data_IF_508910425348
#
_entry.id   IF_508910425348
#
_cell.length_a   1.000
_cell.length_b   1.000
_cell.length_c   1.000
_cell.angle_alpha   90.00
_cell.angle_beta   90.00
_cell.angle_gamma   90.00
#
_symmetry.space_group_name_H-M   'P 1'
#
loop_
_entity.id
_entity.type
_entity.pdbx_description
1 polymer ?
#
# COMPACT_ATOMS: atom_id res chain seq x y z
N UNK A 1 -12.22 -11.73 -36.21
CA UNK A 1 -11.47 -12.39 -35.16
C UNK A 1 -12.23 -11.44 -33.77
N UNK A 2 -13.14 -12.94 -33.14
CA UNK A 2 -13.18 -12.15 -31.91
C UNK A 2 -12.49 -11.67 -30.91
N UNK A 3 -12.24 -10.24 -30.50
CA UNK A 3 -11.43 -9.60 -29.79
C UNK A 3 -11.77 -10.38 -28.07
N UNK A 4 -10.72 -11.30 -27.60
CA UNK A 4 -11.00 -11.92 -26.72
C UNK A 4 -10.67 -11.17 -25.49
N UNK A 5 -11.72 -11.33 -25.04
CA UNK A 5 -12.17 -10.24 -23.72
C UNK A 5 -11.30 -10.25 -22.57
N UNK A 6 -10.09 -8.98 -21.82
CA UNK A 6 -9.32 -9.52 -21.08
C UNK A 6 -10.19 -9.53 -20.04
N UNK A 7 -9.77 -10.62 -19.38
CA UNK A 7 -9.93 -10.82 -17.87
C UNK A 7 -9.85 -9.62 -16.68
N UNK A 8 -10.53 -9.23 -16.04
CA UNK A 8 -10.59 -7.98 -15.09
C UNK A 8 -10.68 -8.36 -13.18
N UNK A 9 -9.70 -7.40 -13.17
CA UNK A 9 -9.91 -7.54 -11.48
C UNK A 9 -10.15 -6.25 -10.73
N UNK A 10 -10.56 -6.71 -9.84
CA UNK A 10 -11.24 -4.97 -9.32
C UNK A 10 -11.25 -5.54 -7.79
N UNK A 11 -10.70 -4.50 -7.00
CA UNK A 11 -10.24 -4.48 -5.46
C UNK A 11 -10.25 -3.40 -4.80
N UNK A 12 -10.54 -3.62 -3.84
CA UNK A 12 -10.93 -2.01 -2.93
C UNK A 12 -9.77 -2.37 -1.72
N UNK A 13 -9.37 -0.94 -1.89
CA UNK A 13 -7.97 -1.08 -1.09
C UNK A 13 -8.95 -0.12 0.29
N UNK A 14 -9.42 -0.54 1.16
CA UNK A 14 -9.57 -0.31 2.46
C UNK A 14 -8.64 0.33 3.69
N UNK A 15 -7.62 -0.82 3.69
CA UNK A 15 -6.46 -0.99 4.66
C UNK A 15 -5.33 -0.62 4.47
N UNK A 16 -4.60 0.07 5.10
CA UNK A 16 -3.61 0.86 5.21
C UNK A 16 -2.52 0.54 5.69
N UNK A 17 -2.21 -0.93 6.08
CA UNK A 17 -1.01 -1.86 6.72
C UNK A 17 -0.33 -2.24 5.66
N UNK A 18 0.69 -2.43 6.39
CA UNK A 18 1.84 -2.70 5.78
C UNK A 18 1.86 -4.03 4.32
N UNK A 19 1.69 -5.54 5.72
CA UNK A 19 1.01 -6.43 4.89
C UNK A 19 0.11 -6.84 3.95
N UNK A 20 -1.25 -6.19 4.31
CA UNK A 20 -2.49 -5.98 3.82
C UNK A 20 -2.11 -5.20 2.36
N UNK A 21 -1.26 -4.09 2.30
CA UNK A 21 -0.92 -3.57 1.39
C UNK A 21 -0.11 -4.44 0.09
N UNK A 22 0.97 -4.88 1.09
CA UNK A 22 2.05 -6.08 0.13
C UNK A 22 0.88 -6.85 -0.57
N UNK A 23 -0.04 -7.91 0.00
CA UNK A 23 -0.82 -8.61 -0.64
C UNK A 23 -1.60 -7.85 -1.76
N UNK A 24 -2.12 -7.13 -1.42
CA UNK A 24 -2.94 -6.18 -2.58
C UNK A 24 -2.01 -5.89 -3.86
N UNK A 25 -0.88 -5.15 -3.87
CA UNK A 25 0.19 -4.78 -4.73
C UNK A 25 0.64 -6.26 -5.50
N UNK A 26 0.75 -7.41 -4.88
CA UNK A 26 1.60 -8.85 -5.29
C UNK A 26 0.18 -9.08 -5.92
N UNK A 27 -0.69 -9.47 -5.59
CA UNK A 27 -2.16 -9.64 -6.41
C UNK A 27 -2.44 -8.85 -7.79
N UNK A 28 -2.39 -7.48 -7.87
CA UNK A 28 -2.46 -6.69 -8.82
C UNK A 28 -1.19 -6.96 -9.52
N UNK A 29 0.04 -7.12 -9.39
CA UNK A 29 1.39 -7.21 -10.34
C UNK A 29 0.92 -8.72 -11.00
N UNK A 30 0.49 -9.90 -10.17
CA UNK A 30 0.49 -10.84 -10.89
C UNK A 30 -0.47 -11.07 -11.85
N UNK A 31 -1.62 -9.96 -11.57
CA UNK A 31 -2.60 -9.98 -12.00
C UNK A 31 -2.82 -9.28 -13.81
N UNK A 32 -1.95 -8.09 -13.76
CA UNK A 32 -1.36 -7.32 -14.37
C UNK A 32 -0.34 -7.89 -15.58
N UNK A 33 0.95 -8.93 -14.96
CA UNK A 33 1.33 -9.48 -15.87
C UNK A 33 0.82 -10.54 -16.72
N UNK A 34 -0.10 -11.39 -15.86
CA UNK A 34 -1.06 -11.85 -16.68
C UNK A 34 -2.14 -11.60 -17.55
N UNK A 35 -1.84 -10.33 -18.32
CA UNK A 35 -2.88 -9.55 -19.26
C UNK A 35 -4.31 -9.62 -18.65
N UNK A 36 -4.21 -9.35 -17.52
CA UNK A 36 -5.55 -8.40 -16.74
C UNK A 36 -5.76 -7.34 -16.62
N UNK A 37 -7.15 -6.71 -16.84
CA UNK A 37 -7.39 -5.21 -16.52
C UNK A 37 -7.66 -5.17 -15.33
N UNK A 38 -6.44 -4.46 -14.62
CA UNK A 38 -6.64 -4.32 -13.11
C UNK A 38 -6.87 -3.13 -12.55
N UNK A 39 -8.06 -2.75 -11.60
CA UNK A 39 -8.64 -1.74 -11.44
C UNK A 39 -8.65 -1.50 -9.73
N UNK A 40 -7.78 -0.78 -8.95
CA UNK A 40 -7.99 -0.69 -7.40
C UNK A 40 -8.24 0.30 -6.94
N UNK A 41 -9.42 0.20 -6.17
CA UNK A 41 -10.17 1.44 -5.75
C UNK A 41 -9.73 1.48 -4.50
N UNK A 42 -8.64 3.13 -3.98
CA UNK A 42 -8.02 3.15 -3.01
C UNK A 42 -8.90 4.01 -1.75
N UNK A 43 -9.53 3.46 -0.65
CA UNK A 43 -10.46 4.55 0.24
C UNK A 43 -10.03 4.50 1.94
N UNK A 44 -10.34 5.10 2.25
CA UNK A 44 -10.44 5.28 4.08
C UNK A 44 -8.74 5.53 3.93
N UNK A 45 -8.54 4.33 4.77
CA UNK A 45 -6.54 4.00 5.15
C UNK A 45 -6.19 3.38 4.05
N UNK A 46 -6.34 3.24 2.89
CA UNK A 46 -6.08 2.49 1.43
C UNK A 46 -5.34 3.73 1.36
N UNK A 47 -6.23 5.01 1.45
CA UNK A 47 -5.50 6.20 0.84
C UNK A 47 -3.74 6.45 1.27
N UNK A 48 -3.70 5.87 2.50
CA UNK A 48 -2.25 5.57 2.78
C UNK A 48 -1.03 5.38 1.75
N UNK A 49 -1.53 4.50 0.70
CA UNK A 49 -1.10 3.68 -0.16
C UNK A 49 -0.49 5.00 -1.53
N UNK A 50 -1.31 5.98 -1.77
CA UNK A 50 -1.44 7.19 -2.80
C UNK A 50 -0.89 8.68 -2.02
N UNK A 51 -0.68 8.77 -0.64
CA UNK A 51 -0.14 10.03 -0.04
C UNK A 51 1.30 10.04 -0.23
N UNK A 52 1.61 11.00 -0.76
CA UNK A 52 2.94 12.00 -0.88
C UNK A 52 3.51 12.39 0.32
N UNK A 53 4.68 12.26 0.40
CA UNK A 53 5.85 12.28 1.45
C UNK A 53 5.37 14.55 1.50
N UNK A 54 4.41 14.70 2.05
CA UNK A 54 4.40 16.54 2.03
C UNK A 54 3.52 16.60 3.19
N UNK A 55 3.44 17.36 4.03
CA UNK A 55 2.97 17.98 5.66
C UNK A 55 1.12 18.45 4.76
N UNK A 56 0.42 18.22 5.27
CA UNK A 56 -1.10 18.37 4.74
C UNK A 56 -1.55 18.55 6.23
N UNK A 57 -3.08 19.70 6.33
CA UNK A 57 -3.78 20.05 6.85
C UNK A 57 -3.76 21.04 6.93
N UNK A 58 -4.41 22.02 6.88
CA UNK A 58 -5.30 23.03 7.09
C UNK A 58 -5.32 24.05 8.57
N UNK A 59 -6.00 23.40 9.22
CA UNK A 59 -6.24 23.65 10.43
C UNK A 59 -5.44 22.82 11.59
N UNK A 60 -5.80 23.43 12.62
CA UNK A 60 -4.64 22.64 13.60
C UNK A 60 -5.11 21.58 13.97
N UNK A 61 -6.28 20.60 14.35
CA UNK A 61 -6.87 19.50 14.13
C UNK A 61 -6.33 18.75 13.00
N UNK A 62 -6.52 19.19 11.52
CA UNK A 62 -5.63 18.38 10.60
C UNK A 62 -4.44 18.29 10.18
N UNK A 63 -3.80 19.37 11.59
CA UNK A 63 -2.12 18.91 11.12
C UNK A 63 -1.60 17.96 12.19
N UNK A 64 -2.80 17.96 13.60
CA UNK A 64 -2.39 17.03 14.61
C UNK A 64 -2.84 15.59 13.87
N UNK A 65 -4.08 15.30 13.33
CA UNK A 65 -4.41 14.10 12.29
C UNK A 65 -3.25 13.76 11.69
N UNK A 66 -2.53 14.97 10.92
CA UNK A 66 -1.50 14.24 10.02
C UNK A 66 -0.58 13.65 10.49
N UNK A 67 0.03 14.35 11.94
CA UNK A 67 1.13 13.76 12.81
C UNK A 67 0.55 12.42 13.18
N UNK A 68 -0.72 12.00 14.13
CA UNK A 68 -1.01 10.79 14.74
C UNK A 68 -1.47 9.74 13.04
N UNK A 69 -1.26 9.73 12.07
CA UNK A 69 -1.92 9.32 10.55
C UNK A 69 0.11 8.57 10.53
N UNK A 70 0.62 9.37 11.19
CA UNK A 70 1.81 8.37 11.15
C UNK A 70 2.60 8.63 9.58
N UNK A 71 2.60 8.94 9.07
CA UNK A 71 2.82 9.45 7.53
C UNK A 71 2.22 8.65 6.28
N UNK A 72 2.99 8.51 5.25
CA UNK A 72 3.27 7.60 4.01
C UNK A 72 3.00 6.80 3.61
N UNK A 73 3.45 5.69 2.93
CA UNK A 73 3.16 4.34 2.45
C UNK A 73 3.95 3.31 2.91
N UNK A 74 5.53 4.22 3.37
CA UNK A 74 6.91 3.71 3.99
C UNK A 74 6.62 3.82 5.48
N UNK A 75 6.14 4.02 5.99
CA UNK A 75 5.27 4.18 7.42
C UNK A 75 4.49 3.44 7.36
N UNK A 76 3.93 2.60 7.10
CA UNK A 76 2.42 1.52 7.06
C UNK A 76 3.29 0.76 8.15
N UNK A 77 2.20 0.13 9.00
CA UNK A 77 3.14 -0.87 9.92
C UNK A 77 1.82 -2.04 9.79
N UNK A 78 2.79 -3.19 10.09
CA UNK A 78 2.12 -4.30 9.91
C UNK A 78 0.60 -4.36 10.81
N UNK A 79 -0.10 -5.04 10.09
CA UNK A 79 -1.63 -4.85 10.85
C UNK A 79 -1.51 -6.20 12.07
N UNK A 80 -0.55 -7.08 12.09
CA UNK A 80 -0.04 -7.66 13.86
C UNK A 80 1.30 -7.53 13.89
N UNK A 81 1.47 -7.47 15.34
CA UNK A 81 2.86 -7.44 15.52
C UNK A 81 3.20 -6.18 15.27
N UNK A 82 2.89 -4.54 15.48
CA UNK A 82 3.49 -3.43 15.66
C UNK A 82 4.45 -2.84 16.18
N UNK A 83 4.16 -3.60 17.77
CA UNK A 83 5.11 -2.95 19.09
C UNK A 83 5.23 -1.85 18.72
N UNK A 84 4.88 -0.49 18.35
CA UNK A 84 5.05 0.51 18.68
C UNK A 84 5.93 0.84 17.24
N UNK A 85 5.80 0.35 16.41
CA UNK A 85 6.97 0.45 15.19
C UNK A 85 7.99 -0.58 14.70
N UNK A 86 8.12 -0.74 16.28
CA UNK A 86 9.69 -2.09 15.89
C UNK A 86 9.41 -3.39 15.21
N UNK A 87 8.38 -3.67 15.31
CA UNK A 87 7.93 -4.55 13.78
C UNK A 87 7.99 -4.14 12.68
N UNK A 88 7.09 -2.87 11.96
CA UNK A 88 7.73 -2.33 11.14
C UNK A 88 9.16 -2.25 10.51
N UNK A 89 9.82 -2.21 11.30
CA UNK A 89 11.81 -2.51 11.29
C UNK A 89 11.88 -3.58 11.05
N UNK A 90 11.75 -4.67 11.71
CA UNK A 90 11.79 -6.03 11.80
C UNK A 90 11.82 -6.52 10.45
N UNK A 91 10.06 -6.51 10.07
CA UNK A 91 9.57 -6.77 8.65
C UNK A 91 10.88 -6.12 7.28
N UNK A 92 10.59 -4.81 7.65
CA UNK A 92 11.25 -4.47 6.55
C UNK A 92 13.12 -5.07 6.34
N UNK A 93 13.30 -4.63 7.56
CA UNK A 93 14.85 -5.69 7.79
C UNK A 93 14.82 -7.33 7.11
N UNK A 94 13.95 -7.85 7.50
CA UNK A 94 13.69 -9.24 6.81
C UNK A 94 13.60 -9.56 5.59
N UNK A 95 12.72 -8.72 4.87
CA UNK A 95 12.30 -8.41 3.65
C UNK A 95 13.58 -7.92 2.83
N UNK A 96 14.30 -6.75 3.16
CA UNK A 96 15.57 -6.48 2.12
C UNK A 96 15.97 -7.46 2.12
N UNK A 97 16.50 -8.40 3.59
CA UNK A 97 17.55 -9.70 3.32
C UNK A 97 16.84 -10.27 2.55
N UNK A 98 16.08 -10.50 2.04
CA UNK A 98 15.03 -11.56 0.73
C UNK A 98 14.96 -10.79 -0.52
N UNK A 99 15.47 -9.75 -0.76
CA UNK A 99 15.39 -9.08 -1.97
C UNK A 99 14.04 -8.22 -2.32
N UNK A 100 13.06 -8.60 -0.97
CA UNK A 100 11.95 -8.26 -1.64
C UNK A 100 11.32 -6.88 -1.85
N UNK A 101 11.20 -6.54 -2.68
CA UNK A 101 10.02 -5.11 -3.51
C UNK A 101 10.13 -4.33 -2.08
N UNK A 102 10.22 -3.18 -1.91
CA UNK A 102 9.26 -2.25 -0.99
C UNK A 102 7.79 -1.94 -1.76
N UNK A 103 7.32 -1.41 -0.71
CA UNK A 103 5.53 -0.89 -1.44
C UNK A 103 5.87 0.42 -2.11
N UNK A 104 6.48 1.18 -1.62
CA UNK A 104 6.81 2.34 -2.64
C UNK A 104 7.73 1.92 -4.28
N UNK A 105 8.05 0.98 -4.29
CA UNK A 105 8.38 0.21 -5.35
C UNK A 105 7.14 -0.51 -6.29
N UNK A 106 6.68 -1.53 -5.36
CA UNK A 106 5.44 -2.24 -5.81
C UNK A 106 4.55 -1.20 -6.02
N UNK A 107 4.15 0.36 -5.67
CA UNK A 107 3.29 0.81 -6.00
C UNK A 107 3.68 1.98 -7.32
N UNK A 108 4.52 1.61 -7.96
CA UNK A 108 5.13 1.92 -9.56
C UNK A 108 4.94 1.46 -10.06
N UNK A 109 5.23 -0.07 -10.18
CA UNK A 109 5.15 -1.42 -10.88
C UNK A 109 3.48 -1.16 -11.91
#
# INVERSE_FOLDING_TARGET
MAEEKRKKLSMVIFSGEMDKLFAAFSIATGAAASNMDVKMFFTFWGLRALKKKVRTGKSLLGRLFGLFYGGDINRASPSKMSFGGIGRWMFKKMMNAKNVPTLAELRQT
#
